data_IF_903391568234
#
_entry.id   IF_903391568234
#
_cell.length_a   1.000
_cell.length_b   1.000
_cell.length_c   1.000
_cell.angle_alpha   90.00
_cell.angle_beta   90.00
_cell.angle_gamma   90.00
#
_symmetry.space_group_name_H-M   'P 1'
#
loop_
_entity.id
_entity.type
_entity.pdbx_description
1 polymer ?
#
# COMPACT_ATOMS: atom_id res chain seq x y z
N UNK A 1 -18.37 -34.07 -28.26
CA UNK A 1 -17.71 -33.48 -28.47
C UNK A 1 -17.74 -32.25 -28.65
N UNK A 2 -17.83 -30.61 -28.11
CA UNK A 2 -16.45 -30.39 -27.11
C UNK A 2 -17.23 -29.32 -26.62
N UNK A 3 -16.50 -29.43 -24.73
CA UNK A 3 -17.37 -28.74 -23.71
C UNK A 3 -16.06 -27.91 -23.05
N UNK A 4 -14.86 -27.46 -24.08
CA UNK A 4 -13.91 -26.87 -22.90
C UNK A 4 -13.04 -25.77 -24.19
N UNK A 5 -13.92 -24.78 -24.62
CA UNK A 5 -13.31 -23.62 -24.93
C UNK A 5 -13.38 -22.78 -23.33
N UNK A 6 -12.20 -23.11 -22.29
CA UNK A 6 -11.16 -22.58 -22.11
C UNK A 6 -11.85 -20.90 -21.38
N UNK A 7 -12.09 -20.56 -20.65
CA UNK A 7 -12.22 -19.68 -19.06
C UNK A 7 -10.77 -19.11 -19.33
N UNK A 8 -10.92 -18.42 -20.16
CA UNK A 8 -9.39 -17.77 -20.61
C UNK A 8 -9.57 -16.08 -20.03
N UNK A 9 -9.77 -15.72 -18.79
CA UNK A 9 -9.97 -14.62 -18.01
C UNK A 9 -9.71 -14.60 -16.70
N UNK A 10 -9.00 -15.65 -16.14
CA UNK A 10 -8.61 -15.10 -14.93
C UNK A 10 -8.18 -14.19 -15.43
N UNK A 11 -8.78 -12.81 -14.61
CA UNK A 11 -7.82 -11.92 -14.02
C UNK A 11 -6.53 -12.51 -13.24
N UNK A 12 -5.51 -11.94 -13.93
CA UNK A 12 -4.23 -11.96 -12.82
C UNK A 12 -4.27 -11.14 -11.58
N UNK A 13 -5.08 -11.33 -10.18
CA UNK A 13 -4.70 -10.66 -9.64
C UNK A 13 -3.30 -10.16 -8.99
N UNK A 14 -2.87 -9.30 -9.11
CA UNK A 14 -1.29 -8.69 -9.21
C UNK A 14 -1.30 -9.90 -7.68
N UNK A 15 -0.54 -10.34 -7.75
CA UNK A 15 0.00 -11.50 -6.63
C UNK A 15 1.15 -10.42 -5.84
N UNK A 16 1.02 -9.71 -4.65
CA UNK A 16 1.87 -8.99 -4.23
C UNK A 16 2.71 -10.35 -3.20
N UNK A 17 4.19 -10.08 -3.21
CA UNK A 17 5.13 -10.81 -2.69
C UNK A 17 5.43 -10.41 -1.56
N UNK A 18 4.42 -10.18 -0.38
CA UNK A 18 4.42 -9.98 1.10
C UNK A 18 5.36 -10.07 1.82
N UNK A 19 6.27 -11.18 1.47
CA UNK A 19 7.53 -11.66 2.29
C UNK A 19 8.62 -10.26 1.53
N UNK A 20 8.37 -9.80 0.84
CA UNK A 20 9.18 -8.69 -0.65
C UNK A 20 9.09 -8.11 0.59
N UNK A 21 8.04 -7.63 0.36
CA UNK A 21 7.57 -5.79 0.91
C UNK A 21 7.91 -6.17 2.67
N UNK A 22 7.98 -6.89 2.93
CA UNK A 22 8.08 -7.39 4.65
C UNK A 22 9.46 -6.87 4.83
N UNK A 23 10.39 -7.52 4.17
CA UNK A 23 12.15 -7.15 3.73
C UNK A 23 12.59 -5.77 3.57
N UNK A 24 11.48 -5.61 2.69
CA UNK A 24 12.25 -4.21 1.80
C UNK A 24 11.92 -2.76 3.10
N UNK A 25 10.53 -3.16 3.83
CA UNK A 25 10.54 -2.22 4.93
C UNK A 25 10.90 -2.38 5.89
N UNK A 26 11.56 -3.35 6.14
CA UNK A 26 12.47 -4.40 7.56
C UNK A 26 11.59 -4.31 8.54
N UNK A 27 10.02 -4.65 8.48
CA UNK A 27 8.95 -5.13 8.91
C UNK A 27 8.62 -6.36 9.58
N UNK A 28 8.24 -6.57 10.63
CA UNK A 28 7.74 -8.16 10.67
C UNK A 28 6.22 -8.15 10.05
N UNK A 29 6.01 -9.24 9.79
CA UNK A 29 4.51 -9.36 9.36
C UNK A 29 3.62 -9.16 9.99
N UNK A 30 3.18 -9.09 11.73
CA UNK A 30 2.86 -8.15 11.82
C UNK A 30 2.43 -6.66 11.86
N UNK A 31 3.63 -6.38 12.14
CA UNK A 31 3.77 -4.59 11.69
C UNK A 31 3.61 -4.52 10.43
N UNK A 32 3.60 -4.95 9.66
CA UNK A 32 3.19 -4.66 8.46
C UNK A 32 2.01 -4.57 7.91
N UNK A 33 1.47 -5.71 8.69
CA UNK A 33 -0.03 -5.63 8.61
C UNK A 33 -0.57 -4.63 9.12
N UNK A 34 0.06 -4.41 10.68
CA UNK A 34 -0.84 -2.50 11.34
C UNK A 34 -0.32 -1.57 10.83
N UNK A 35 0.76 -1.76 10.04
CA UNK A 35 0.66 -0.42 9.07
C UNK A 35 -0.12 -0.13 8.07
N UNK A 36 -0.60 -1.14 7.44
CA UNK A 36 -1.52 -1.19 6.62
C UNK A 36 -2.60 -1.11 6.76
N UNK A 37 -2.86 -1.18 7.90
CA UNK A 37 -4.62 -1.56 8.85
C UNK A 37 -5.36 -2.56 8.91
N UNK A 38 -4.65 -3.29 8.42
CA UNK A 38 -5.23 -4.79 8.81
C UNK A 38 -4.81 -5.53 9.89
N UNK A 39 -6.04 -6.84 10.60
CA UNK A 39 -5.38 -7.43 11.45
C UNK A 39 -4.19 -7.81 11.78
N UNK A 40 -3.10 -7.54 12.57
CA UNK A 40 -2.18 -8.23 12.47
C UNK A 40 -1.76 -9.89 11.94
N UNK A 41 -2.97 -10.53 12.42
CA UNK A 41 -3.27 -12.19 11.82
C UNK A 41 -3.68 -12.70 10.41
N UNK A 42 -3.87 -11.24 9.88
CA UNK A 42 -4.45 -11.09 7.88
C UNK A 42 -3.18 -12.00 7.71
N UNK A 43 -1.87 -11.65 7.90
CA UNK A 43 -0.64 -11.81 6.75
C UNK A 43 -0.13 -13.69 7.76
N UNK A 44 -1.18 -14.20 8.46
CA UNK A 44 -0.39 -15.46 9.38
C UNK A 44 -0.28 -16.65 8.33
N UNK A 45 -1.55 -16.95 7.60
CA UNK A 45 -1.83 -17.90 6.77
C UNK A 45 -2.16 -17.71 5.39
N UNK A 46 -1.13 -18.67 4.17
CA UNK A 46 -1.39 -17.77 3.30
C UNK A 46 -2.51 -17.62 2.45
N UNK A 47 -3.57 -18.31 2.81
CA UNK A 47 -4.77 -17.99 1.79
C UNK A 47 -5.60 -16.61 2.31
N UNK A 48 -5.10 -16.12 3.76
CA UNK A 48 -5.74 -15.00 4.21
C UNK A 48 -4.70 -13.63 3.60
N UNK A 49 -3.63 -13.97 3.61
CA UNK A 49 -2.33 -12.86 3.01
C UNK A 49 -2.61 -12.64 1.46
N UNK A 50 -3.13 -13.70 0.47
CA UNK A 50 -3.63 -13.80 -0.52
C UNK A 50 -5.14 -13.35 -0.43
N UNK A 51 -5.63 -13.24 -0.20
CA UNK A 51 -7.47 -12.35 -0.18
C UNK A 51 -6.77 -11.14 -1.00
N UNK A 52 -8.21 -10.71 -1.89
CA UNK A 52 -8.08 -9.99 -2.71
C UNK A 52 -7.57 -8.27 -1.86
N UNK A 53 -8.45 -7.80 -0.34
CA UNK A 53 -8.41 -6.91 0.45
C UNK A 53 -6.73 -6.97 1.09
N UNK A 54 -6.63 -7.79 1.69
CA UNK A 54 -5.31 -7.72 1.81
C UNK A 54 -4.09 -7.73 1.10
N UNK A 55 -4.10 -8.01 -0.26
CA UNK A 55 -2.97 -7.37 -1.55
C UNK A 55 -3.66 -6.15 -1.95
N UNK A 56 -4.46 -5.87 -2.00
CA UNK A 56 -4.97 -4.52 -1.97
C UNK A 56 -4.29 -3.14 -1.32
N UNK A 57 -4.93 -3.42 0.15
CA UNK A 57 -4.39 -2.91 1.00
C UNK A 57 -2.75 -2.60 1.17
N UNK A 58 -1.95 -4.01 1.23
CA UNK A 58 -0.70 -3.41 1.33
C UNK A 58 -0.05 -2.81 0.36
N UNK A 59 -1.14 -3.36 -1.20
CA UNK A 59 -0.20 -2.77 -2.28
C UNK A 59 -0.58 -0.83 -2.07
N UNK A 60 -1.66 -0.58 -1.60
CA UNK A 60 -1.55 0.96 -1.35
C UNK A 60 -0.75 1.46 -0.81
N UNK A 61 -0.45 1.38 0.06
CA UNK A 61 0.35 1.29 1.49
C UNK A 61 1.73 1.25 1.16
N UNK A 62 2.55 0.30 0.08
CA UNK A 62 3.92 0.27 -0.74
C UNK A 62 4.02 1.31 -1.93
N UNK A 63 2.88 1.29 -2.46
CA UNK A 63 2.79 2.27 -3.40
C UNK A 63 2.88 3.38 -3.43
N UNK A 64 2.09 4.21 -2.16
CA UNK A 64 1.89 5.61 -1.42
C UNK A 64 3.47 5.89 -1.31
N UNK A 65 4.45 4.78 -0.07
CA UNK A 65 5.79 4.82 0.14
C UNK A 65 6.84 4.75 -1.11
N UNK A 66 6.55 4.09 -1.77
CA UNK A 66 7.57 4.08 -3.07
C UNK A 66 7.25 5.49 -3.74
N UNK A 67 5.82 5.85 -4.07
CA UNK A 67 5.39 7.05 -5.14
C UNK A 67 6.43 8.30 -3.81
N UNK A 68 6.29 8.43 -2.45
CA UNK A 68 7.24 9.89 -1.59
C UNK A 68 8.85 9.23 -1.75
N UNK A 69 9.29 8.41 -2.08
CA UNK A 69 10.51 7.69 -1.69
C UNK A 69 11.40 8.79 -2.70
N UNK A 70 11.30 9.34 -4.36
CA UNK A 70 12.19 9.67 -4.72
C UNK A 70 12.68 11.51 -3.98
N UNK A 71 11.46 12.16 -3.46
CA UNK A 71 11.69 13.51 -2.38
C UNK A 71 11.51 13.44 -1.53
N UNK A 72 11.29 12.09 -0.23
CA UNK A 72 12.17 11.79 0.56
C UNK A 72 13.61 11.44 0.59
N UNK A 73 14.34 11.41 -0.31
CA UNK A 73 15.45 10.67 -0.32
C UNK A 73 16.08 9.45 -0.10
N UNK A 74 15.01 8.85 0.52
CA UNK A 74 15.39 7.32 0.93
C UNK A 74 13.55 6.44 1.12
N UNK A 75 13.41 5.06 1.02
CA UNK A 75 12.61 4.34 1.69
C UNK A 75 12.51 4.67 3.18
N UNK A 76 12.97 4.77 3.74
CA UNK A 76 13.53 4.70 5.73
C UNK A 76 12.80 6.20 5.65
N UNK A 77 12.78 7.46 4.87
CA UNK A 77 12.60 8.83 4.82
C UNK A 77 11.19 8.57 4.39
N UNK A 78 11.11 7.86 3.14
CA UNK A 78 9.32 7.58 2.92
C UNK A 78 8.67 7.42 3.69
N UNK A 79 8.77 6.35 4.40
CA UNK A 79 8.26 5.41 5.31
C UNK A 79 7.65 6.20 6.91
N UNK A 80 9.41 6.92 6.76
CA UNK A 80 9.03 7.74 8.44
C UNK A 80 7.50 9.00 7.96
N UNK A 81 8.08 9.75 6.82
CA UNK A 81 6.94 10.45 6.39
C UNK A 81 5.04 9.64 6.46
N UNK A 82 5.38 8.92 5.57
CA UNK A 82 4.32 8.22 5.81
C UNK A 82 3.58 7.96 7.35
N UNK A 83 4.14 7.88 8.22
CA UNK A 83 3.49 7.46 9.41
C UNK A 83 3.12 8.76 10.56
N UNK A 84 4.56 9.52 10.37
CA UNK A 84 4.63 10.81 11.44
C UNK A 84 3.77 12.23 10.45
N UNK A 85 4.22 12.15 9.27
CA UNK A 85 4.13 14.01 8.58
C UNK A 85 2.33 14.21 8.70
N UNK A 86 1.81 15.39 9.89
CA UNK A 86 0.36 15.36 9.00
C UNK A 86 0.64 16.01 7.85
N UNK A 87 -0.56 15.67 7.39
CA UNK A 87 -1.15 16.55 5.72
C UNK A 87 -2.19 17.69 6.25
N UNK A 88 -2.30 18.45 6.53
CA UNK A 88 -2.83 20.01 5.97
C UNK A 88 -3.85 19.55 5.50
N UNK A 89 -4.14 19.25 4.53
CA UNK A 89 -5.24 18.95 3.27
C UNK A 89 -6.40 18.18 4.31
N UNK A 90 -5.48 17.19 5.17
CA UNK A 90 -6.79 16.21 5.65
C UNK A 90 -6.65 15.71 6.67
N UNK A 91 -6.75 17.88 7.50
CA UNK A 91 -7.01 18.21 8.60
C UNK A 91 -5.63 17.53 9.52
N UNK A 92 -4.27 17.47 9.24
CA UNK A 92 -3.96 17.30 10.04
C UNK A 92 -3.14 15.54 10.07
N UNK A 93 -3.73 14.99 9.37
CA UNK A 93 -3.75 13.39 9.40
C UNK A 93 -2.46 12.90 8.81
N UNK A 94 -1.95 11.76 9.30
CA UNK A 94 -0.82 11.36 8.56
C UNK A 94 -1.51 10.44 7.30
N UNK A 95 -0.51 9.67 6.09
CA UNK A 95 -0.96 8.84 5.11
C UNK A 95 -1.10 7.43 5.36
N UNK A 96 -0.31 6.92 6.81
CA UNK A 96 -0.85 5.92 7.42
C UNK A 96 -1.90 6.06 8.08
N UNK A 97 -2.64 6.84 8.66
CA UNK A 97 -4.04 7.17 8.65
C UNK A 97 -5.17 7.51 7.83
N UNK A 98 -4.41 7.49 6.90
CA UNK A 98 -5.84 7.87 5.43
C UNK A 98 -5.46 6.52 4.84
N UNK A 99 -4.50 5.69 4.48
CA UNK A 99 -4.63 4.31 4.23
C UNK A 99 -5.60 3.59 5.43
N UNK A 100 -5.06 3.50 6.24
CA UNK A 100 -6.04 2.64 7.58
C UNK A 100 -7.48 3.20 7.33
N UNK A 101 -7.75 4.23 7.31
CA UNK A 101 -9.04 4.78 6.75
C UNK A 101 -9.69 4.60 5.57
N UNK A 102 -8.58 3.46 4.41
CA UNK A 102 -9.85 3.07 2.93
C UNK A 102 -9.37 4.63 1.98
N UNK A 103 -8.90 5.81 2.68
CA UNK A 103 -8.78 6.90 2.17
C UNK A 103 -7.35 7.07 1.14
N UNK A 104 -6.87 5.85 0.21
CA UNK A 104 -5.77 5.57 -0.17
C UNK A 104 -6.26 6.68 -1.65
N UNK A 105 -6.69 6.43 -2.20
CA UNK A 105 -7.46 7.31 -3.51
C UNK A 105 -7.01 8.37 -3.38
N UNK A 106 -7.71 9.25 -2.29
CA UNK A 106 -7.89 10.62 -1.73
C UNK A 106 -6.54 11.09 -1.40
N UNK A 107 -5.45 10.33 -1.09
CA UNK A 107 -3.93 10.47 -0.76
C UNK A 107 -3.71 10.29 -2.00
N UNK A 108 -3.41 9.90 -3.12
CA UNK A 108 -2.92 10.02 -4.27
C UNK A 108 -3.22 10.93 -5.31
N UNK A 109 -4.57 11.19 -5.32
CA UNK A 109 -4.75 12.94 -5.64
C UNK A 109 -4.58 14.05 -5.64
N UNK A 110 -4.35 13.83 -4.20
CA UNK A 110 -2.95 14.90 -3.44
C UNK A 110 -1.57 14.70 -3.99
N UNK A 111 -1.28 13.52 -3.47
CA UNK A 111 0.60 13.16 -3.83
C UNK A 111 0.50 13.53 -5.58
N UNK A 112 -0.12 13.34 -6.66
CA UNK A 112 -0.17 14.08 -7.74
C UNK A 112 -0.30 15.54 -7.85
N UNK A 113 -1.57 16.02 -7.43
CA UNK A 113 -1.32 17.54 -7.20
C UNK A 113 0.15 18.26 -7.08
N UNK A 114 0.64 17.65 -5.52
CA UNK A 114 1.51 18.10 -4.96
C UNK A 114 2.93 17.92 -5.92
N UNK A 115 2.91 16.91 -6.74
CA UNK A 115 3.96 16.53 -7.84
C UNK A 115 3.80 17.46 -9.03
N UNK A 116 2.70 17.86 -9.23
CA UNK A 116 2.54 18.95 -10.24
C UNK A 116 2.80 20.08 -10.20
N UNK A 117 2.47 20.75 -8.51
CA UNK A 117 2.87 21.92 -8.30
C UNK A 117 4.55 22.07 -7.80
N UNK A 118 4.91 21.02 -7.76
CA UNK A 118 6.78 20.69 -6.68
C UNK A 118 7.52 21.15 -8.11
N UNK A 119 7.38 20.96 -9.50
CA UNK A 119 8.72 21.83 -10.64
C UNK A 119 8.60 22.58 -11.16
N UNK A 120 7.86 23.55 -10.28
CA UNK A 120 8.46 25.01 -11.21
C UNK A 120 8.58 25.33 -10.18
#
# INVERSE_FOLDING_TARGET
MNKHAIARDLKETPSIDIEAVSVRFGMSKRELAETAGLSANSLQRKERAQAPAVVARIGEMAEIIHRVTDWAGSERQALAWYRAEPLPAFGGRTAESLVKSGKAAALRDYLDHLALGGFA
#
